data_IF_574124903593
#
_entry.id   IF_574124903593
#
_cell.length_a   1.000
_cell.length_b   1.000
_cell.length_c   1.000
_cell.angle_alpha   90.00
_cell.angle_beta   90.00
_cell.angle_gamma   90.00
#
_symmetry.space_group_name_H-M   'P 1'
#
loop_
_entity.id
_entity.type
_entity.pdbx_description
1 polymer ?
#
# COMPACT_ATOMS: atom_id res chain seq x y z
N UNK A 1 27.86 -3.03 -26.45
CA UNK A 1 26.38 -2.75 -25.74
C UNK A 1 25.57 -4.12 -25.94
N UNK A 2 25.72 -4.92 -26.72
CA UNK A 2 24.85 -6.17 -27.61
C UNK A 2 25.68 -7.37 -26.63
N UNK A 3 26.87 -7.46 -26.36
CA UNK A 3 27.58 -8.54 -25.32
C UNK A 3 27.40 -8.32 -24.20
N UNK A 4 27.07 -6.70 -23.62
CA UNK A 4 26.87 -6.55 -22.15
C UNK A 4 25.29 -6.86 -21.69
N UNK A 5 24.12 -6.70 -22.71
CA UNK A 5 23.11 -7.30 -22.79
C UNK A 5 22.87 -8.56 -22.58
N UNK A 6 23.79 -9.36 -23.19
CA UNK A 6 23.99 -11.38 -23.29
C UNK A 6 23.97 -11.64 -22.20
N UNK A 7 25.21 -11.38 -21.74
CA UNK A 7 25.49 -10.78 -20.45
C UNK A 7 24.53 -10.72 -19.50
N UNK A 8 23.63 -9.97 -19.09
CA UNK A 8 22.67 -9.78 -18.35
C UNK A 8 21.51 -10.39 -18.11
N UNK A 9 21.35 -10.99 -19.21
CA UNK A 9 20.09 -11.89 -19.96
C UNK A 9 20.68 -12.86 -19.74
N UNK A 10 22.14 -14.15 -19.78
CA UNK A 10 22.45 -14.85 -18.90
C UNK A 10 22.87 -15.20 -17.63
N UNK A 11 22.72 -13.88 -16.66
CA UNK A 11 22.75 -13.77 -15.50
C UNK A 11 21.45 -13.86 -14.71
N UNK A 12 20.93 -13.23 -15.61
CA UNK A 12 19.43 -13.43 -15.15
C UNK A 12 18.84 -14.84 -15.05
N UNK A 13 19.06 -15.60 -16.22
CA UNK A 13 18.51 -16.77 -16.48
C UNK A 13 19.49 -17.95 -15.41
N UNK A 14 20.40 -17.99 -14.64
CA UNK A 14 21.04 -18.68 -13.78
C UNK A 14 20.40 -17.90 -12.38
N UNK A 15 19.56 -17.03 -12.07
CA UNK A 15 18.50 -17.19 -10.99
C UNK A 15 17.16 -18.28 -11.27
N UNK A 16 17.74 -19.48 -10.90
CA UNK A 16 16.59 -20.78 -10.83
C UNK A 16 16.25 -20.11 -9.58
N UNK A 17 14.96 -19.61 -9.42
CA UNK A 17 14.17 -19.34 -7.92
C UNK A 17 13.39 -20.53 -7.82
N UNK A 18 13.29 -21.34 -6.85
CA UNK A 18 12.97 -22.49 -6.90
C UNK A 18 11.18 -21.63 -7.13
N UNK A 19 10.78 -22.38 -7.91
CA UNK A 19 9.48 -22.20 -8.83
C UNK A 19 8.20 -22.39 -6.97
N UNK A 20 8.32 -21.49 -6.22
CA UNK A 20 7.10 -21.62 -5.27
C UNK A 20 5.67 -21.98 -5.78
N UNK A 21 5.33 -23.05 -5.38
CA UNK A 21 4.07 -22.95 -5.59
C UNK A 21 3.05 -22.04 -5.97
N UNK A 22 1.65 -21.48 -7.25
CA UNK A 22 1.47 -20.65 -7.06
C UNK A 22 0.40 -20.27 -6.17
N UNK A 23 1.14 -19.34 -5.04
CA UNK A 23 0.13 -19.34 -3.78
C UNK A 23 -0.68 -18.11 -4.75
N UNK A 24 -2.04 -18.94 -4.96
CA UNK A 24 -3.10 -17.78 -5.08
C UNK A 24 -3.01 -16.32 -4.70
N UNK A 25 -2.52 -14.98 -5.30
CA UNK A 25 -2.39 -14.10 -5.15
C UNK A 25 -3.99 -13.90 -4.24
N UNK A 26 -4.09 -12.68 -3.09
CA UNK A 26 -5.00 -11.84 -2.69
C UNK A 26 -6.02 -11.78 -3.81
N UNK A 27 -5.09 -10.88 -5.76
CA UNK A 27 -5.96 -10.74 -6.39
C UNK A 27 -7.02 -11.43 -6.93
N UNK A 28 -6.29 -12.99 -7.28
CA UNK A 28 -7.63 -14.14 -8.01
C UNK A 28 -8.39 -14.40 -6.55
N UNK A 29 -8.44 -14.35 -5.46
CA UNK A 29 -9.18 -14.62 -4.59
C UNK A 29 -10.23 -13.51 -4.33
N UNK A 30 -10.03 -12.32 -4.74
CA UNK A 30 -11.03 -11.01 -4.80
C UNK A 30 -11.60 -11.11 -5.91
N UNK A 31 -10.85 -11.29 -6.99
CA UNK A 31 -11.83 -11.46 -8.34
C UNK A 31 -12.66 -12.64 -8.02
N UNK A 32 -12.44 -13.54 -7.66
CA UNK A 32 -13.49 -14.90 -7.62
C UNK A 32 -14.14 -14.31 -6.49
N UNK A 33 -14.32 -13.43 -5.61
CA UNK A 33 -15.81 -13.05 -4.42
C UNK A 33 -16.46 -12.21 -5.58
N UNK A 34 -16.30 -11.49 -6.52
CA UNK A 34 -16.93 -10.64 -7.15
C UNK A 34 -17.75 -11.19 -8.17
N UNK A 35 -17.21 -12.49 -8.46
CA UNK A 35 -18.00 -13.34 -9.42
C UNK A 35 -18.88 -13.83 -8.70
N UNK A 36 -18.50 -14.06 -7.33
CA UNK A 36 -19.47 -14.96 -6.13
C UNK A 36 -20.96 -13.75 -6.01
N UNK A 37 -20.36 -12.69 -5.83
CA UNK A 37 -21.41 -11.82 -5.13
C UNK A 37 -22.22 -11.18 -6.48
N UNK A 38 -22.37 -11.52 -7.33
CA UNK A 38 -22.85 -10.90 -8.46
C UNK A 38 -22.65 -9.47 -8.88
N UNK A 39 -21.52 -8.53 -8.25
CA UNK A 39 -21.58 -7.29 -8.49
C UNK A 39 -20.61 -7.90 -9.68
N UNK A 40 -20.72 -7.03 -10.56
CA UNK A 40 -20.24 -7.06 -12.10
C UNK A 40 -19.21 -6.20 -11.86
N UNK A 41 -18.30 -7.17 -12.44
CA UNK A 41 -16.87 -7.64 -12.26
C UNK A 41 -16.15 -6.32 -12.50
N UNK A 42 -16.42 -5.07 -12.23
CA UNK A 42 -15.30 -3.93 -12.11
C UNK A 42 -14.96 -3.46 -11.29
N UNK A 43 -13.82 -4.50 -10.18
CA UNK A 43 -12.88 -3.89 -9.00
C UNK A 43 -12.57 -2.46 -9.51
N UNK A 44 -13.56 -1.06 -9.01
CA UNK A 44 -12.71 0.34 -9.10
C UNK A 44 -11.67 -0.05 -9.18
N UNK A 45 -10.40 0.98 -9.93
CA UNK A 45 -9.42 0.89 -9.51
C UNK A 45 -8.23 1.74 -8.25
N UNK A 46 -9.73 2.15 -7.25
CA UNK A 46 -9.54 2.73 -6.12
C UNK A 46 -9.67 1.52 -5.23
N UNK A 47 -10.70 0.71 -5.03
CA UNK A 47 -10.75 -0.29 -4.74
C UNK A 47 -9.66 -1.31 -4.47
N UNK A 48 -8.99 -1.53 -5.39
CA UNK A 48 -7.96 -2.28 -6.05
C UNK A 48 -6.57 -1.70 -5.32
N UNK A 49 -6.37 -0.35 -5.43
CA UNK A 49 -5.24 0.58 -4.53
C UNK A 49 -5.83 0.42 -3.39
N UNK A 50 -7.02 0.63 -2.65
CA UNK A 50 -6.76 0.09 -1.01
C UNK A 50 -6.86 -0.98 -0.62
N UNK A 51 -6.56 -2.06 -1.03
CA UNK A 51 -6.94 -3.67 -1.50
C UNK A 51 -5.30 -3.56 -1.17
N UNK A 52 -4.69 -3.37 -2.09
CA UNK A 52 -3.18 -3.15 -2.29
C UNK A 52 -2.14 -2.49 -1.17
N UNK A 53 -2.79 -1.09 -0.60
CA UNK A 53 -2.39 -0.85 0.38
C UNK A 53 -2.59 -1.45 1.80
N UNK A 54 -3.75 -2.15 2.28
CA UNK A 54 -3.64 -2.80 2.62
C UNK A 54 -3.66 -4.29 2.99
N UNK A 55 -3.00 -4.71 1.76
CA UNK A 55 -1.96 -5.63 1.73
C UNK A 55 -0.60 -5.62 1.96
N UNK A 56 0.26 -4.23 1.66
CA UNK A 56 0.95 -3.88 2.34
C UNK A 56 1.32 -3.66 3.65
N UNK A 57 0.29 -2.86 4.40
CA UNK A 57 -0.22 -2.70 5.61
C UNK A 57 -1.37 -3.09 6.51
N UNK A 58 -0.82 -4.39 6.63
CA UNK A 58 -2.05 -5.46 7.23
C UNK A 58 -2.64 -5.14 8.38
N UNK A 59 -3.95 -4.88 8.83
CA UNK A 59 -4.27 -4.88 10.43
C UNK A 59 -3.85 -5.43 11.63
N UNK A 60 -3.40 -4.95 12.60
CA UNK A 60 -3.55 -5.99 13.76
C UNK A 60 -4.49 -6.25 14.34
N UNK A 61 -4.99 -7.36 14.16
CA UNK A 61 -5.82 -8.24 14.37
C UNK A 61 -6.62 -7.99 15.73
N UNK A 62 -5.89 -8.62 16.39
CA UNK A 62 -6.47 -8.05 18.24
C UNK A 62 -6.33 -6.81 18.82
N UNK A 63 -5.57 -5.69 18.09
CA UNK A 63 -5.66 -4.33 18.57
C UNK A 63 -6.95 -3.37 17.39
N UNK A 64 -7.39 -4.08 16.31
CA UNK A 64 -7.90 -3.49 15.75
C UNK A 64 -9.45 -2.88 16.31
N UNK A 65 -9.90 -1.85 15.64
CA UNK A 65 -10.88 -1.06 15.99
C UNK A 65 -11.92 -1.37 15.15
N UNK A 66 -13.43 -1.52 14.89
CA UNK A 66 -14.77 -2.07 14.14
C UNK A 66 -13.73 -0.91 12.74
N UNK A 67 -13.70 0.66 13.37
CA UNK A 67 -13.06 1.05 11.91
C UNK A 67 -12.27 0.97 11.18
N UNK A 68 -11.09 0.28 11.86
CA UNK A 68 -10.07 -0.54 11.27
C UNK A 68 -10.42 -1.45 10.19
N UNK A 69 -11.27 -2.46 11.03
CA UNK A 69 -11.97 -3.45 10.06
C UNK A 69 -13.16 -2.99 8.64
N UNK A 70 -13.83 -1.92 8.96
CA UNK A 70 -14.44 -1.32 7.92
C UNK A 70 -13.19 -1.06 6.72
N UNK A 71 -12.61 -0.72 7.03
CA UNK A 71 -11.66 -0.21 5.72
C UNK A 71 -11.65 -1.54 4.93
N UNK A 72 -11.66 -2.52 5.24
CA UNK A 72 -11.44 -3.77 4.48
C UNK A 72 -12.98 -4.24 3.45
N UNK A 73 -13.03 -3.97 2.18
CA UNK A 73 -14.52 -3.16 1.83
C UNK A 73 -15.20 -4.39 1.53
N UNK A 74 -14.58 -5.53 1.63
CA UNK A 74 -15.56 -6.95 1.16
C UNK A 74 -15.98 -7.36 2.49
N UNK A 75 -16.16 -6.68 3.57
CA UNK A 75 -16.53 -7.35 5.03
C UNK A 75 -17.74 -6.89 4.74
N UNK A 76 -18.98 -7.27 5.68
CA UNK A 76 -20.27 -7.14 6.30
C UNK A 76 -19.91 -6.58 7.65
N UNK A 77 -21.33 -5.49 7.44
CA UNK A 77 -20.98 -5.15 8.70
C UNK A 77 -21.68 -6.21 10.65
N UNK A 78 -22.32 -7.26 9.91
CA UNK A 78 -22.12 -8.49 10.83
C UNK A 78 -21.29 -9.00 10.81
N UNK A 79 -20.76 -9.46 10.05
CA UNK A 79 -18.89 -10.17 9.68
C UNK A 79 -17.87 -9.07 10.87
N UNK A 80 -18.16 -7.96 10.32
CA UNK A 80 -17.33 -6.80 11.57
C UNK A 80 -17.35 -7.10 12.93
N UNK A 81 -18.84 -7.32 13.36
CA UNK A 81 -19.36 -7.38 14.45
C UNK A 81 -19.08 -8.54 15.02
N UNK A 82 -19.12 -9.91 14.30
CA UNK A 82 -18.94 -11.09 14.86
C UNK A 82 -17.30 -11.52 14.96
N UNK A 83 -16.69 -10.75 14.36
CA UNK A 83 -14.66 -11.15 14.64
C UNK A 83 -15.00 -9.80 15.62
N UNK A 84 -15.38 -8.91 16.06
CA UNK A 84 -15.01 -7.73 17.30
C UNK A 84 -15.31 -9.05 18.57
N UNK A 85 -16.84 -9.47 18.49
CA UNK A 85 -17.19 -9.90 19.48
C UNK A 85 -16.64 -11.99 19.53
N UNK A 86 -16.39 -11.76 18.74
CA UNK A 86 -15.01 -13.05 19.02
C UNK A 86 -13.88 -12.68 19.58
N UNK A 87 -12.86 -11.61 19.51
CA UNK A 87 -11.57 -11.04 19.96
C UNK A 87 -12.16 -10.93 21.41
N UNK A 88 -13.21 -10.21 21.43
CA UNK A 88 -13.29 -9.47 22.90
C UNK A 88 -13.80 -11.01 24.07
N UNK A 89 -14.33 -11.66 23.08
CA UNK A 89 -15.09 -12.67 24.49
C UNK A 89 -14.13 -13.49 24.49
N UNK A 90 -12.80 -13.60 23.55
CA UNK A 90 -11.75 -14.76 23.79
C UNK A 90 -10.13 -14.20 24.41
N UNK A 91 -10.38 -12.72 24.42
CA UNK A 91 -9.36 -11.86 24.62
C UNK A 91 -8.56 -12.05 23.62
N UNK A 92 -8.50 -12.03 22.20
CA UNK A 92 -8.02 -12.14 21.36
C UNK A 92 -7.85 -13.68 20.15
N UNK A 93 -7.52 -13.47 19.07
CA UNK A 93 -7.22 -14.63 18.18
C UNK A 93 -5.84 -14.78 18.18
N UNK A 94 -5.08 -16.04 18.46
CA UNK A 94 -3.83 -16.71 18.71
C UNK A 94 -3.76 -17.26 16.87
N UNK A 95 -4.61 -17.80 16.04
CA UNK A 95 -3.96 -18.21 15.15
C UNK A 95 -5.23 -18.12 13.47
N UNK A 96 -4.30 -17.81 12.81
CA UNK A 96 -5.45 -17.55 11.51
C UNK A 96 -6.69 -18.32 11.61
N UNK A 97 -6.10 -19.77 11.77
CA UNK A 97 -7.29 -20.67 11.21
C UNK A 97 -8.57 -20.64 12.50
N UNK A 98 -8.40 -19.84 13.83
CA UNK A 98 -9.42 -19.30 14.46
C UNK A 98 -10.73 -18.74 13.54
N UNK A 99 -10.33 -17.72 12.54
CA UNK A 99 -11.52 -17.83 11.29
C UNK A 99 -12.22 -18.15 11.02
N UNK A 100 -12.16 -19.80 10.75
CA UNK A 100 -12.95 -21.01 10.63
C UNK A 100 -14.19 -21.18 11.68
N UNK A 101 -13.70 -20.53 12.74
CA UNK A 101 -15.08 -20.32 14.30
C UNK A 101 -16.05 -19.47 13.86
N UNK A 102 -16.33 -18.17 13.02
CA UNK A 102 -16.77 -17.09 12.84
C UNK A 102 -17.59 -17.41 11.07
N UNK A 103 -18.73 -18.05 11.81
CA UNK A 103 -20.13 -18.47 11.14
C UNK A 103 -20.00 -17.50 9.66
N UNK A 104 -20.74 -15.90 10.06
CA UNK A 104 -20.94 -15.74 9.10
C UNK A 104 -20.09 -15.32 8.20
N UNK A 105 -18.71 -15.33 8.18
CA UNK A 105 -17.61 -15.19 7.29
C UNK A 105 -17.79 -16.81 6.50
N UNK A 106 -17.69 -17.03 5.22
CA UNK A 106 -17.20 -17.73 3.71
C UNK A 106 -16.40 -17.86 3.72
N UNK A 107 -16.15 -19.16 2.88
CA UNK A 107 -14.88 -19.95 2.48
C UNK A 107 -14.01 -18.80 1.88
N UNK A 108 -14.30 -17.98 0.70
CA UNK A 108 -13.74 -17.07 0.00
C UNK A 108 -13.17 -15.97 0.92
N UNK A 109 -13.72 -15.00 1.88
CA UNK A 109 -13.37 -14.34 2.85
C UNK A 109 -12.52 -14.66 3.81
N UNK A 110 -12.49 -15.95 4.64
CA UNK A 110 -11.77 -16.62 5.43
C UNK A 110 -10.21 -16.53 4.61
N UNK A 111 -9.98 -17.37 3.69
CA UNK A 111 -8.95 -17.52 2.57
C UNK A 111 -8.57 -16.01 2.19
N UNK A 112 -9.22 -15.02 1.79
CA UNK A 112 -8.88 -13.31 1.73
C UNK A 112 -8.22 -12.57 3.20
N UNK A 113 -8.90 -13.02 4.03
CA UNK A 113 -8.50 -12.11 5.69
C UNK A 113 -6.92 -12.17 5.57
N UNK A 114 -6.76 -13.35 6.28
CA UNK A 114 -4.89 -13.29 5.98
C UNK A 114 -3.87 -12.54 5.23
N UNK A 115 -4.50 -12.07 4.02
CA UNK A 115 -3.66 -11.14 3.36
C UNK A 115 -3.70 -9.72 4.14
N UNK A 116 -4.70 -8.85 4.74
CA UNK A 116 -5.11 -7.74 5.45
C UNK A 116 -5.17 -7.89 6.47
N UNK A 117 -4.98 -8.87 7.68
CA UNK A 117 -4.90 -9.21 8.73
C UNK A 117 -3.91 -9.54 9.31
N UNK A 118 -3.16 -9.25 10.49
CA UNK A 118 -1.52 -10.01 10.88
C UNK A 118 -2.33 -10.10 12.68
N UNK A 119 -1.44 -11.55 12.97
CA UNK A 119 -2.08 -11.60 14.33
C UNK A 119 -0.64 -10.82 14.79
N UNK A 120 -0.35 -10.33 15.71
CA UNK A 120 0.99 -9.79 16.72
C UNK A 120 1.35 -10.74 17.89
N UNK A 121 1.99 -11.53 18.44
CA UNK A 121 1.98 -11.70 19.82
C UNK A 121 2.78 -10.56 20.38
N UNK A 122 1.85 -10.05 21.65
CA UNK A 122 2.41 -8.77 21.71
C UNK A 122 3.07 -8.18 23.27
N UNK A 123 4.12 -9.67 23.01
CA UNK A 123 5.47 -9.05 23.91
C UNK A 123 6.48 -8.72 23.61
N UNK A 124 6.97 -8.41 22.03
CA UNK A 124 8.22 -7.76 22.29
C UNK A 124 8.36 -5.88 22.51
N UNK A 125 8.70 -5.90 23.81
CA UNK A 125 8.70 -4.49 24.17
C UNK A 125 10.31 -3.67 23.64
N UNK A 126 11.02 -4.70 22.83
CA UNK A 126 11.88 -4.50 22.37
C UNK A 126 11.92 -4.14 20.67
N UNK A 127 12.54 -2.96 19.76
CA UNK A 127 12.63 -3.35 18.50
C UNK A 127 13.75 -3.79 17.71
N UNK A 128 13.37 -4.57 16.57
CA UNK A 128 14.19 -5.81 16.38
C UNK A 128 15.09 -5.32 15.74
N UNK A 129 16.35 -6.50 15.90
CA UNK A 129 17.73 -5.78 15.50
C UNK A 129 17.89 -5.75 13.61
N UNK A 130 18.53 -4.95 13.39
CA UNK A 130 18.53 -4.45 12.08
C UNK A 130 18.70 -5.95 10.88
N UNK A 131 19.42 -7.27 11.72
CA UNK A 131 20.01 -8.09 10.93
C UNK A 131 18.64 -9.19 10.67
N UNK A 132 18.08 -9.04 11.65
CA UNK A 132 16.91 -10.27 12.04
C UNK A 132 15.68 -9.28 10.91
N UNK A 133 15.79 -8.22 10.83
CA UNK A 133 14.48 -7.57 10.34
C UNK A 133 14.78 -7.60 8.68
N UNK A 134 16.13 -7.52 8.23
CA UNK A 134 16.34 -8.07 6.86
C UNK A 134 16.02 -9.14 6.45
N UNK A 135 16.94 -10.56 7.26
CA UNK A 135 16.66 -11.73 7.11
C UNK A 135 15.04 -12.11 7.19
N UNK A 136 14.73 -11.61 7.72
CA UNK A 136 12.82 -12.27 7.87
C UNK A 136 11.83 -11.44 7.49
N UNK A 137 12.43 -10.27 6.73
CA UNK A 137 11.05 -9.32 5.98
C UNK A 137 10.86 -9.74 4.70
N UNK A 138 9.55 -9.61 4.38
CA UNK A 138 9.02 -10.01 3.14
C UNK A 138 9.49 -9.07 2.03
N UNK A 139 9.84 -9.09 1.31
CA UNK A 139 9.71 -8.68 0.07
C UNK A 139 9.10 -9.06 -1.19
N UNK A 140 8.55 -8.22 -1.72
CA UNK A 140 7.43 -8.23 -2.80
C UNK A 140 7.92 -7.34 -4.00
N UNK A 141 8.10 -7.60 -5.18
CA UNK A 141 8.06 -7.15 -6.60
C UNK A 141 6.96 -7.30 -7.42
N UNK A 142 5.89 -6.61 -7.81
CA UNK A 142 5.06 -6.23 -8.53
C UNK A 142 5.49 -5.49 -9.27
N UNK A 143 5.32 -6.25 -10.91
CA UNK A 143 5.26 -5.87 -12.89
C UNK A 143 4.06 -5.87 -12.90
N UNK A 144 3.64 -4.45 -13.22
CA UNK A 144 2.52 -4.20 -13.85
C UNK A 144 2.73 -3.65 -15.40
N UNK A 145 1.94 -3.97 -16.66
CA UNK A 145 1.76 -3.68 -18.10
C UNK A 145 0.53 -3.45 -18.36
N UNK A 146 0.51 -2.37 -19.17
CA UNK A 146 -1.22 -1.77 -19.85
C UNK A 146 -1.10 -1.65 -21.30
N UNK A 147 -1.36 -2.89 -21.94
CA UNK A 147 -1.29 -2.42 -23.30
C UNK A 147 -2.72 -2.20 -24.57
N UNK A 148 -3.06 -0.54 -24.44
CA UNK A 148 -4.06 -0.76 -24.91
C UNK A 148 -4.28 -1.27 -26.77
N UNK A 149 -5.30 -1.98 -26.80
CA UNK A 149 -5.76 -2.48 -28.52
C UNK A 149 -5.81 -2.00 -29.28
N UNK A 150 -6.25 -0.20 -29.05
CA UNK A 150 -5.99 0.63 -29.93
C UNK A 150 -4.90 1.33 -30.09
N UNK A 151 -4.77 2.63 -31.15
CA UNK A 151 -3.99 3.65 -31.41
C UNK A 151 -4.62 5.00 -30.91
N UNK A 152 -4.24 5.44 -30.19
CA UNK A 152 -4.39 6.92 -29.99
C UNK A 152 -3.70 7.95 -30.86
N UNK A 153 -4.33 8.96 -30.94
CA UNK A 153 -4.31 10.20 -32.07
C UNK A 153 -2.57 10.59 -31.57
N UNK A 154 -2.38 10.33 -30.45
CA UNK A 154 -0.78 10.58 -30.03
C UNK A 154 0.13 9.70 -30.50
N UNK A 155 -0.49 8.74 -30.48
CA UNK A 155 0.69 7.94 -30.63
C UNK A 155 1.08 7.66 -32.16
N UNK A 156 0.14 8.20 -33.02
CA UNK A 156 0.61 8.64 -34.71
C UNK A 156 1.05 9.70 -35.13
N UNK A 157 0.92 11.44 -34.53
CA UNK A 157 1.27 12.27 -33.98
C UNK A 157 2.41 12.98 -32.99
N UNK A 158 2.57 12.76 -32.21
CA UNK A 158 3.62 13.18 -30.86
C UNK A 158 4.36 12.55 -29.72
N UNK A 159 4.09 11.10 -29.36
CA UNK A 159 4.46 10.72 -28.45
C UNK A 159 5.57 10.43 -28.65
N UNK A 160 6.66 10.77 -27.33
CA UNK A 160 8.18 10.41 -27.82
C UNK A 160 8.23 8.90 -27.38
N UNK A 161 7.54 8.64 -26.87
CA UNK A 161 7.35 7.12 -26.14
C UNK A 161 6.16 5.46 -26.53
N UNK A 162 6.41 4.12 -26.35
CA UNK A 162 5.43 3.73 -26.45
C UNK A 162 4.50 3.79 -26.02
N UNK A 163 3.60 2.93 -27.26
CA UNK A 163 1.70 3.13 -26.59
C UNK A 163 1.21 2.18 -24.98
N UNK A 164 2.33 1.84 -24.54
CA UNK A 164 2.24 0.80 -23.23
C UNK A 164 2.61 1.31 -22.34
N UNK A 165 2.17 1.29 -21.21
CA UNK A 165 2.19 1.97 -19.73
C UNK A 165 2.80 0.76 -19.01
N UNK A 166 3.89 0.93 -18.24
CA UNK A 166 4.45 -0.13 -17.30
C UNK A 166 4.93 0.23 -15.88
N UNK A 167 4.97 -0.39 -15.21
CA UNK A 167 5.35 0.44 -13.71
C UNK A 167 6.08 -0.73 -13.03
N UNK A 168 7.39 -0.63 -11.88
CA UNK A 168 7.84 -1.51 -10.78
C UNK A 168 7.55 -1.07 -9.84
N UNK A 169 6.64 -2.18 -8.26
CA UNK A 169 6.73 -1.65 -7.69
C UNK A 169 7.12 -3.01 -6.95
N UNK A 170 8.25 -2.31 -6.24
CA UNK A 170 9.00 -2.78 -4.69
C UNK A 170 8.38 -2.74 -3.25
N UNK A 171 7.95 -3.47 -2.71
CA UNK A 171 7.43 -3.31 -1.22
C UNK A 171 8.57 -4.35 -0.56
N UNK A 172 9.12 -4.07 1.09
CA UNK A 172 9.55 -4.62 1.83
C UNK A 172 8.79 -4.58 3.21
N UNK A 173 8.71 -5.34 3.82
CA UNK A 173 8.12 -5.22 5.48
C UNK A 173 8.44 -6.59 5.95
N UNK A 174 8.56 -5.63 7.21
CA UNK A 174 9.05 -6.91 8.65
C UNK A 174 8.04 -6.87 9.83
N UNK A 175 6.80 -7.35 9.76
CA UNK A 175 5.62 -7.53 10.78
C UNK A 175 4.70 -5.94 10.94
N UNK A 176 5.05 -5.52 11.79
CA UNK A 176 4.66 -4.21 12.54
C UNK A 176 5.21 -3.01 11.92
N UNK A 177 6.02 -3.18 12.50
CA UNK A 177 7.86 -2.92 13.06
C UNK A 177 8.32 -1.42 11.17
N UNK A 178 8.67 -2.68 10.30
CA UNK A 178 9.09 -1.82 9.29
C UNK A 178 7.92 -1.81 7.86
N UNK A 179 8.05 -0.83 7.46
CA UNK A 179 7.46 -1.13 6.00
C UNK A 179 8.77 0.24 5.09
N UNK A 180 8.24 -0.24 3.82
CA UNK A 180 9.45 0.15 2.40
C UNK A 180 9.06 0.33 1.57
N UNK A 181 8.71 0.77 0.62
CA UNK A 181 8.12 0.75 -0.90
C UNK A 181 8.91 1.64 -1.59
N UNK A 182 9.05 1.34 -2.79
CA UNK A 182 9.83 2.02 -3.77
C UNK A 182 8.56 1.54 -5.18
N UNK A 183 9.00 2.37 -5.83
CA UNK A 183 7.19 2.51 -7.52
C UNK A 183 7.97 3.47 -8.43
N UNK A 184 8.29 2.74 -9.26
CA UNK A 184 8.77 3.58 -10.92
C UNK A 184 7.57 2.59 -11.80
N UNK A 185 7.17 3.72 -12.23
CA UNK A 185 6.09 3.78 -12.88
C UNK A 185 6.43 5.14 -14.71
N UNK A 186 6.03 4.13 -15.81
CA UNK A 186 5.95 4.58 -16.84
C UNK A 186 4.20 5.13 -17.40
N UNK A 187 4.52 6.39 -17.93
CA UNK A 187 3.39 6.44 -18.52
C UNK A 187 2.98 6.14 -20.12
N UNK A 188 1.88 5.98 -20.71
CA UNK A 188 1.98 5.32 -21.91
C UNK A 188 2.19 6.65 -23.40
N UNK A 189 3.03 6.80 -24.00
CA UNK A 189 3.49 7.72 -24.63
C UNK A 189 4.80 8.52 -24.46
N UNK A 190 5.61 7.86 -23.28
CA UNK A 190 6.13 8.59 -22.29
C UNK A 190 7.67 8.06 -23.11
N UNK A 191 9.02 8.46 -22.99
CA UNK A 191 9.99 7.32 -23.41
C UNK A 191 10.66 7.11 -22.13
N UNK A 192 11.36 5.90 -22.47
CA UNK A 192 11.97 5.19 -21.70
C UNK A 192 13.54 5.18 -21.94
N UNK A 193 14.31 5.10 -21.21
CA UNK A 193 15.78 5.80 -21.11
C UNK A 193 16.20 6.47 -22.15
N UNK A 194 15.27 7.50 -22.91
CA UNK A 194 15.20 8.52 -23.82
C UNK A 194 14.65 9.85 -23.53
N UNK A 195 15.17 10.87 -24.11
CA UNK A 195 15.11 12.00 -23.98
C UNK A 195 15.15 12.41 -22.72
N UNK A 196 13.94 13.29 -22.11
CA UNK A 196 14.29 13.77 -20.60
C UNK A 196 14.61 12.31 -19.63
N UNK A 197 13.93 11.16 -19.91
CA UNK A 197 13.89 9.88 -18.85
C UNK A 197 15.13 9.41 -19.22
N UNK A 198 16.53 9.84 -19.17
CA UNK A 198 17.68 9.20 -18.99
C UNK A 198 17.73 7.86 -17.84
N UNK A 199 17.07 8.13 -17.05
CA UNK A 199 17.21 7.11 -15.80
C UNK A 199 15.74 5.98 -15.92
N UNK A 200 15.25 6.33 -17.20
CA UNK A 200 14.23 4.94 -17.20
C UNK A 200 12.91 5.44 -16.95
N UNK A 201 12.56 5.27 -15.56
CA UNK A 201 11.36 5.96 -15.39
C UNK A 201 11.11 7.22 -15.40
N UNK A 202 10.20 7.86 -16.04
CA UNK A 202 9.33 9.54 -15.10
C UNK A 202 9.27 9.72 -14.00
N UNK A 203 8.46 8.64 -13.30
CA UNK A 203 7.72 8.83 -12.11
C UNK A 203 8.90 7.71 -11.33
N UNK A 204 8.70 8.05 -10.21
CA UNK A 204 9.35 7.37 -8.61
C UNK A 204 9.12 7.63 -7.91
N UNK A 205 8.36 6.79 -6.85
CA UNK A 205 8.17 7.26 -5.57
C UNK A 205 8.58 6.28 -4.23
N UNK A 206 9.18 6.51 -3.16
CA UNK A 206 9.65 5.80 -2.51
C UNK A 206 9.66 6.28 -0.98
N UNK A 207 9.25 5.71 0.31
CA UNK A 207 8.73 5.84 1.35
C UNK A 207 9.72 4.63 2.10
N UNK A 208 10.12 5.01 3.52
CA UNK A 208 10.47 4.28 4.78
C UNK A 208 9.44 4.46 5.69
N UNK A 209 8.51 3.79 6.61
CA UNK A 209 8.57 4.00 7.51
C UNK A 209 8.90 2.89 9.21
N UNK A 210 9.04 3.46 10.23
CA UNK A 210 9.53 2.71 11.25
C UNK A 210 7.96 2.98 12.28
N UNK A 211 7.80 1.79 12.98
CA UNK A 211 6.82 1.84 13.60
C UNK A 211 7.29 1.10 15.15
N UNK A 212 6.55 1.90 16.04
CA UNK A 212 7.36 1.10 17.59
C UNK A 212 8.38 0.87 18.01
N UNK A 213 9.30 2.11 17.70
CA UNK A 213 11.06 1.81 17.81
C UNK A 213 11.43 1.61 19.19
N UNK A 214 10.76 2.99 20.15
CA UNK A 214 10.90 3.04 21.57
C UNK A 214 9.30 3.26 22.14
N UNK A 215 9.68 3.53 23.13
CA UNK A 215 8.14 4.06 24.23
C UNK A 215 7.62 4.95 23.91
N UNK A 216 8.76 5.90 23.48
CA UNK A 216 8.34 7.46 23.50
C UNK A 216 8.53 7.94 21.96
N UNK A 217 8.95 6.96 20.88
CA UNK A 217 9.27 6.90 19.40
C UNK A 217 8.29 6.09 19.19
N UNK A 218 6.67 6.36 18.68
CA UNK A 218 5.56 5.58 18.16
C UNK A 218 6.30 5.26 15.95
N UNK A 219 6.56 6.48 16.06
CA UNK A 219 6.62 6.38 14.44
C UNK A 219 7.43 7.38 13.35
N UNK A 220 8.46 6.67 12.62
CA UNK A 220 9.02 7.63 11.45
C UNK A 220 8.54 7.09 10.35
N UNK A 221 8.84 8.12 9.51
CA UNK A 221 8.76 8.52 8.47
C UNK A 221 9.20 8.82 7.53
N UNK A 222 9.99 8.41 6.53
CA UNK A 222 10.77 9.46 5.49
C UNK A 222 10.43 8.77 4.06
N UNK A 223 10.41 10.02 2.71
CA UNK A 223 10.26 9.66 1.29
C UNK A 223 8.87 10.42 1.54
N UNK A 224 7.97 9.50 0.36
CA UNK A 224 6.32 10.09 0.49
C UNK A 224 5.42 9.33 1.67
N UNK A 225 4.89 10.24 2.10
CA UNK A 225 4.32 9.97 3.23
C UNK A 225 2.72 10.87 2.94
N UNK A 226 1.61 10.33 3.82
CA UNK A 226 0.50 10.64 3.96
C UNK A 226 -0.03 10.96 5.27
N UNK A 227 -0.66 11.95 5.72
CA UNK A 227 -1.01 12.48 6.90
C UNK A 227 -2.42 12.24 7.83
N UNK A 228 -3.01 12.25 8.71
CA UNK A 228 -4.19 12.55 8.64
C UNK A 228 -4.61 13.02 10.17
N UNK A 229 -5.18 13.65 10.27
CA UNK A 229 -5.16 14.15 11.80
C UNK A 229 -6.60 14.26 12.36
N UNK A 230 -7.22 14.77 13.21
CA UNK A 230 -8.39 15.32 14.09
C UNK A 230 -9.33 14.48 12.77
N UNK A 231 -9.60 13.04 12.88
CA UNK A 231 -10.78 12.39 12.28
C UNK A 231 -10.96 12.62 10.63
N UNK A 232 -9.43 13.47 10.36
CA UNK A 232 -9.37 13.63 8.49
C UNK A 232 -9.60 15.16 8.72
N UNK A 233 -10.10 15.63 9.60
CA UNK A 233 -10.98 17.18 9.56
C UNK A 233 -9.91 18.14 9.64
N UNK A 234 -8.92 18.02 10.53
CA UNK A 234 -7.62 19.05 11.00
C UNK A 234 -6.70 19.03 9.27
N UNK A 235 -6.38 17.86 9.05
CA UNK A 235 -5.15 17.52 8.28
C UNK A 235 -6.11 16.47 7.61
N UNK A 236 -5.83 16.19 6.27
CA UNK A 236 -6.31 15.12 6.05
C UNK A 236 -5.98 15.43 3.99
N UNK A 237 -4.63 14.39 4.28
CA UNK A 237 -3.95 14.17 2.33
C UNK A 237 -4.36 12.81 1.92
N UNK A 238 -4.96 12.08 3.09
CA UNK A 238 -5.30 10.57 2.71
C UNK A 238 -6.80 10.23 2.10
N UNK A 239 -7.17 11.51 0.71
CA UNK A 239 -8.60 11.25 1.03
C UNK A 239 -8.43 10.39 -0.45
N UNK A 240 -9.91 9.53 -0.23
CA UNK A 240 -10.26 8.92 -1.34
C UNK A 240 -11.11 9.40 -2.02
N UNK A 241 -10.94 9.35 -3.74
CA UNK A 241 -11.79 9.80 -4.77
C UNK A 241 -13.11 9.14 -4.58
N UNK A 242 -14.04 9.12 -3.77
CA UNK A 242 -15.47 8.27 -3.81
C UNK A 242 -16.31 8.59 -2.78
N UNK A 243 -17.99 9.07 -2.83
CA UNK A 243 -18.56 9.69 -2.09
C UNK A 243 -19.28 8.78 -0.86
N UNK A 244 -19.19 7.14 -1.59
CA UNK A 244 -19.41 5.75 -0.82
C UNK A 244 -18.01 5.96 0.15
N UNK A 245 -17.09 5.85 -0.07
CA UNK A 245 -15.61 5.73 0.60
C UNK A 245 -15.23 6.61 1.53
N UNK A 246 -15.78 7.86 1.30
CA UNK A 246 -15.28 9.32 2.12
C UNK A 246 -16.13 9.06 3.32
N UNK A 247 -17.17 8.46 3.30
CA UNK A 247 -18.02 8.71 4.99
C UNK A 247 -17.73 7.55 5.66
N UNK A 248 -16.86 7.02 5.42
CA UNK A 248 -16.67 5.72 6.62
C UNK A 248 -15.58 5.99 6.99
N UNK A 249 -14.42 6.53 6.15
CA UNK A 249 -13.02 7.29 6.25
C UNK A 249 -13.00 8.64 6.97
N UNK A 250 -14.30 9.09 7.23
CA UNK A 250 -14.09 10.52 8.36
C UNK A 250 -13.83 10.07 9.64
N UNK A 251 -14.43 8.69 10.15
CA UNK A 251 -14.23 8.22 11.58
C UNK A 251 -12.76 7.19 11.62
N UNK A 252 -11.99 7.32 10.88
CA UNK A 252 -11.05 6.58 10.77
C UNK A 252 -9.67 6.78 12.15
N UNK A 253 -9.86 5.80 13.12
CA UNK A 253 -8.50 6.52 14.26
C UNK A 253 -7.30 5.91 14.10
N UNK A 254 -6.54 4.76 12.91
CA UNK A 254 -5.37 4.81 12.55
C UNK A 254 -4.43 5.78 12.43
N UNK A 255 -3.21 5.11 12.39
CA UNK A 255 -1.97 5.78 12.51
C UNK A 255 -1.94 7.03 11.69
N UNK A 256 -1.42 8.09 12.09
CA UNK A 256 -1.60 9.78 11.64
C UNK A 256 -0.83 9.75 10.73
N UNK A 257 0.32 8.86 10.22
CA UNK A 257 1.43 8.96 9.43
C UNK A 257 1.34 7.55 8.77
N UNK A 258 1.14 7.67 7.10
CA UNK A 258 1.30 6.64 6.36
C UNK A 258 2.37 6.73 5.20
N UNK A 259 3.26 5.77 5.11
CA UNK A 259 4.04 5.49 4.04
C UNK A 259 2.94 5.96 2.43
N UNK A 260 3.52 6.48 1.29
CA UNK A 260 2.81 6.45 0.16
C UNK A 260 3.93 6.46 -1.53
N UNK A 261 3.55 5.23 -1.62
CA UNK A 261 4.04 4.36 -2.83
C UNK A 261 3.21 3.93 -3.85
N UNK A 262 2.08 5.18 -4.34
CA UNK A 262 2.11 5.03 -5.38
C UNK A 262 2.06 5.48 -7.02
N UNK A 263 1.95 5.34 -8.16
CA UNK A 263 2.00 5.92 -9.21
C UNK A 263 0.85 7.35 -9.57
N UNK A 264 0.10 7.94 -8.56
CA UNK A 264 -0.27 9.00 -8.27
C UNK A 264 0.59 9.96 -7.83
N UNK A 265 0.48 11.23 -8.84
CA UNK A 265 1.20 12.86 -8.18
C UNK A 265 0.61 13.36 -7.23
N UNK A 266 -0.23 13.15 -7.00
CA UNK A 266 -1.69 13.53 -6.01
C UNK A 266 -1.67 13.34 -4.51
N UNK A 267 -1.81 13.81 -3.71
CA UNK A 267 -1.94 13.87 -2.30
C UNK A 267 -1.41 13.20 -1.17
N UNK A 268 0.46 13.67 -1.46
CA UNK A 268 1.12 13.02 -0.66
C UNK A 268 1.60 14.29 -0.30
N UNK A 269 2.99 14.29 0.80
CA UNK A 269 3.96 14.93 1.26
C UNK A 269 4.97 13.98 1.19
N UNK A 270 5.92 14.67 0.66
CA UNK A 270 7.79 14.57 0.38
C UNK A 270 8.53 14.72 2.05
N UNK A 271 9.14 14.05 2.27
CA UNK A 271 10.22 14.43 3.50
C UNK A 271 10.02 13.79 4.42
N UNK A 272 10.10 14.03 5.92
CA UNK A 272 9.80 13.44 6.57
C UNK A 272 8.97 13.90 8.19
N UNK A 273 8.69 12.70 8.55
CA UNK A 273 6.92 12.81 9.61
C UNK A 273 7.82 12.48 10.82
N UNK A 274 7.51 12.06 11.94
CA UNK A 274 7.24 11.54 13.28
C UNK A 274 6.19 11.62 14.40
N UNK A 275 6.03 10.78 15.08
CA UNK A 275 4.88 10.70 16.01
C UNK A 275 5.85 10.25 17.78
N UNK A 276 5.40 11.13 18.32
CA UNK A 276 6.47 11.16 19.66
C UNK A 276 5.76 11.26 20.52
N UNK A 277 5.13 9.87 21.53
CA UNK A 277 4.53 9.73 23.08
C UNK A 277 4.98 10.82 23.87
N UNK A 278 4.83 11.66 24.31
CA UNK A 278 5.40 12.76 25.29
C UNK A 278 5.03 12.08 26.76
N UNK A 279 3.36 11.46 26.75
CA UNK A 279 2.70 11.13 27.97
C UNK A 279 1.82 10.06 26.98
N UNK A 280 1.27 9.29 28.67
CA UNK A 280 0.29 8.15 27.89
C UNK A 280 -1.00 8.99 27.42
N UNK A 281 -1.47 10.60 27.47
CA UNK A 281 -2.57 10.92 26.86
C UNK A 281 -2.01 12.12 25.86
N UNK A 282 -0.82 11.92 25.63
CA UNK A 282 0.00 13.47 24.66
C UNK A 282 0.80 12.60 23.79
N UNK A 283 0.43 12.66 22.56
CA UNK A 283 1.17 12.19 21.47
C UNK A 283 1.54 13.97 20.38
N UNK A 284 3.11 13.92 20.20
CA UNK A 284 3.41 14.84 19.77
C UNK A 284 3.35 14.13 18.38
N UNK A 285 2.75 14.80 16.60
CA UNK A 285 3.22 14.76 15.39
C UNK A 285 3.63 15.96 15.05
N UNK A 286 4.96 15.49 14.41
CA UNK A 286 5.74 16.52 13.88
C UNK A 286 5.43 16.17 11.99
N UNK A 287 5.80 16.87 11.20
CA UNK A 287 6.01 16.59 9.50
C UNK A 287 6.54 17.44 8.99
N UNK A 288 7.39 17.68 7.84
CA UNK A 288 8.01 18.67 7.38
C UNK A 288 7.94 18.19 5.46
N UNK A 289 7.39 18.98 5.14
CA UNK A 289 7.27 18.50 3.25
C UNK A 289 8.53 19.39 2.43
N UNK A 290 8.80 19.11 1.29
CA UNK A 290 9.28 19.47 0.81
C UNK A 290 8.86 18.75 -0.80
N UNK A 291 8.29 19.38 -1.63
CA UNK A 291 8.24 19.10 -2.80
C UNK A 291 8.17 19.84 -4.11
N UNK A 292 8.57 19.32 -5.31
CA UNK A 292 8.39 20.43 -6.36
C UNK A 292 6.91 19.80 -7.08
N UNK A 293 6.30 21.11 -7.43
CA UNK A 293 4.99 20.86 -8.15
C UNK A 293 4.87 21.40 -9.48
N UNK A 294 4.79 20.64 -10.71
CA UNK A 294 4.14 20.77 -12.05
C UNK A 294 2.96 21.76 -12.34
N UNK A 295 2.88 23.00 -12.59
CA UNK A 295 2.17 23.76 -12.26
C UNK A 295 2.23 25.00 -13.79
N UNK A 296 1.06 24.85 -14.65
CA UNK A 296 0.99 25.69 -15.92
C UNK A 296 0.07 27.60 -15.26
N UNK A 297 1.36 28.45 -15.48
CA UNK A 297 1.48 29.41 -15.26
C UNK A 297 0.35 30.12 -15.85
N UNK A 298 -0.53 31.32 -14.99
CA UNK A 298 -1.20 31.88 -15.85
C UNK A 298 -0.21 33.02 -16.74
N UNK A 299 -0.55 33.82 -17.77
CA UNK A 299 -0.14 34.74 -18.53
C UNK A 299 0.39 35.87 -17.29
N UNK A 300 -0.36 36.19 -16.50
CA UNK A 300 -0.34 37.01 -15.60
C UNK A 300 0.91 36.32 -14.53
N UNK A 301 1.82 35.28 -14.60
CA UNK A 301 2.57 34.71 -13.70
C UNK A 301 1.69 34.19 -12.57
N UNK A 302 0.95 34.10 -11.88
CA UNK A 302 0.21 33.76 -11.28
C UNK A 302 -0.57 32.20 -10.95
N UNK A 303 -0.18 31.30 -10.46
CA UNK A 303 -0.54 30.16 -10.79
C UNK A 303 -1.56 30.08 -9.85
#
# INVERSE_FOLDING_TARGET
MRKILVSILLLLSSLTLPAQSPQVGWETLYAQLLEQDDETGQSDEETYELLSELAEHPIVLNQATREDLERIPFLSETQIEDLIAYITQYHGMRTMGELSLIESLDGLRRALLPYFLLLTDDETTHFPSLHTILQRGRHTVVGQMGVPFYDRQGDHEGFLGPKYRHSIRYTFQYGPYITAGLTAAQDAGEPFFAGGNRWGYDHYSYYAVARKMTRHLKTIAVGRYRVRMGLGLVVNNDVAFGKMMTLPSLFRTGSAIRGHASRSSYNYLQGAAAEIALSKHFVLSAFLSWRTIDATLTKDGRG
#
